data_IF_019671561229
#
_entry.id   IF_019671561229
#
_cell.length_a   1.000
_cell.length_b   1.000
_cell.length_c   1.000
_cell.angle_alpha   90.00
_cell.angle_beta   90.00
_cell.angle_gamma   90.00
#
_symmetry.space_group_name_H-M   'P 1'
#
loop_
_entity.id
_entity.type
_entity.pdbx_description
1 polymer ?
#
# COMPACT_ATOMS: atom_id res chain seq x y z
N UNK A 1 -6.02 28.74 6.30
CA UNK A 1 -5.65 27.38 6.90
C UNK A 1 -6.74 26.40 7.02
N UNK A 2 -7.23 25.98 5.71
CA UNK A 2 -7.98 24.56 5.83
C UNK A 2 -7.59 23.86 4.36
N UNK A 3 -6.08 24.08 4.10
CA UNK A 3 -5.85 23.57 2.72
C UNK A 3 -5.27 21.62 2.84
N UNK A 4 -4.63 21.90 3.85
CA UNK A 4 -3.91 20.38 4.19
C UNK A 4 -4.83 19.18 4.60
N UNK A 5 -6.19 19.21 5.85
CA UNK A 5 -6.83 18.53 6.11
C UNK A 5 -7.56 18.33 5.12
N UNK A 6 -8.33 19.18 4.60
CA UNK A 6 -8.74 18.64 3.05
C UNK A 6 -8.22 17.72 1.93
N UNK A 7 -7.14 18.15 1.81
CA UNK A 7 -5.88 17.05 1.30
C UNK A 7 -5.90 15.75 1.66
N UNK A 8 -5.62 15.35 3.09
CA UNK A 8 -5.52 14.58 3.29
C UNK A 8 -6.92 13.60 3.27
N UNK A 9 -7.54 14.28 3.87
CA UNK A 9 -8.61 13.20 4.01
C UNK A 9 -9.23 12.98 2.24
N UNK A 10 -9.08 13.94 1.49
CA UNK A 10 -9.19 13.43 -0.33
C UNK A 10 -8.21 12.05 -0.29
N UNK A 11 -6.64 12.27 -0.15
CA UNK A 11 -5.89 11.15 -0.15
C UNK A 11 -6.10 9.83 0.87
N UNK A 12 -6.97 9.93 1.72
CA UNK A 12 -7.12 8.89 2.32
C UNK A 12 -8.60 7.98 1.60
N UNK A 13 -9.08 8.95 0.66
CA UNK A 13 -10.49 8.41 0.33
C UNK A 13 -10.20 8.01 -1.16
N UNK A 14 -9.06 8.49 -1.77
CA UNK A 14 -8.88 8.02 -3.10
C UNK A 14 -7.99 7.03 -2.36
N UNK A 15 -7.04 6.50 -1.89
CA UNK A 15 -5.89 5.46 -1.25
C UNK A 15 -7.53 4.32 -1.66
N UNK A 16 -8.20 4.66 -0.36
CA UNK A 16 -9.39 3.48 0.16
C UNK A 16 -9.51 3.25 -1.64
N UNK A 17 -10.52 4.00 -2.43
CA UNK A 17 -10.64 3.19 -3.79
C UNK A 17 -9.50 2.69 -4.81
N UNK A 18 -8.43 3.36 -4.93
CA UNK A 18 -7.40 3.19 -5.75
C UNK A 18 -6.88 1.29 -5.20
N UNK A 19 -6.81 1.83 -4.08
CA UNK A 19 -5.65 0.78 -3.55
C UNK A 19 -6.61 -0.50 -3.04
N UNK A 20 -7.13 -0.51 -2.79
CA UNK A 20 -8.98 -1.89 -1.77
C UNK A 20 -9.41 -1.81 -2.63
N UNK A 21 -10.65 -1.31 -3.09
CA UNK A 21 -11.63 -1.34 -3.83
C UNK A 21 -11.58 -1.98 -5.47
N UNK A 22 -10.56 -0.69 -6.03
CA UNK A 22 -10.65 -1.08 -7.74
C UNK A 22 -9.86 -2.66 -7.97
N UNK A 23 -8.25 -2.54 -7.02
CA UNK A 23 -8.03 -4.06 -6.47
C UNK A 23 -8.82 -5.69 -6.56
N UNK A 24 -9.57 -4.97 -5.68
CA UNK A 24 -10.61 -6.18 -5.42
C UNK A 24 -11.59 -6.72 -6.39
N UNK A 25 -12.11 -5.90 -7.11
CA UNK A 25 -12.98 -6.20 -8.08
C UNK A 25 -11.94 -6.73 -8.95
N UNK A 26 -11.00 -6.04 -9.50
CA UNK A 26 -10.21 -6.76 -10.75
C UNK A 26 -9.57 -7.90 -10.40
N UNK A 27 -9.43 -8.51 -8.91
CA UNK A 27 -9.10 -9.45 -8.62
C UNK A 27 -10.41 -10.92 -8.82
N UNK A 28 -11.35 -10.43 -8.15
CA UNK A 28 -12.65 -11.01 -8.62
C UNK A 28 -12.71 -11.31 -9.85
N UNK A 29 -12.93 -10.51 -10.80
CA UNK A 29 -13.38 -10.28 -12.56
C UNK A 29 -12.22 -11.46 -12.87
N UNK A 30 -10.84 -11.40 -12.24
CA UNK A 30 -9.97 -12.49 -13.02
C UNK A 30 -10.00 -13.58 -12.59
N UNK A 31 -10.35 -13.72 -11.21
CA UNK A 31 -10.82 -15.02 -10.95
C UNK A 31 -11.87 -15.62 -11.63
N UNK A 32 -12.50 -14.76 -12.05
CA UNK A 32 -14.24 -15.65 -13.01
C UNK A 32 -13.83 -15.72 -14.44
N UNK A 33 -12.89 -14.75 -14.57
CA UNK A 33 -12.37 -15.13 -15.89
C UNK A 33 -11.28 -16.17 -16.18
N UNK A 34 -10.79 -17.13 -15.08
CA UNK A 34 -9.47 -17.37 -15.04
C UNK A 34 -8.50 -16.99 -15.75
N UNK A 35 -7.90 -15.76 -15.53
CA UNK A 35 -6.65 -14.86 -15.95
C UNK A 35 -5.73 -15.54 -14.55
N UNK A 36 -4.97 -16.10 -14.83
CA UNK A 36 -3.80 -16.51 -14.29
C UNK A 36 -2.91 -15.36 -13.69
N UNK A 37 -2.55 -15.03 -14.61
CA UNK A 37 -1.47 -14.10 -14.77
C UNK A 37 -1.83 -12.67 -14.19
N UNK A 38 -2.65 -11.98 -14.34
CA UNK A 38 -3.68 -11.09 -13.42
C UNK A 38 -3.68 -11.52 -12.06
N UNK A 39 -4.35 -12.51 -11.62
CA UNK A 39 -4.48 -12.96 -10.65
C UNK A 39 -3.21 -13.00 -9.92
N UNK A 40 -2.36 -13.58 -9.96
CA UNK A 40 -0.51 -13.41 -9.84
C UNK A 40 -0.30 -12.24 -9.18
N UNK A 41 -0.42 -11.24 -10.22
CA UNK A 41 0.71 -10.31 -9.89
C UNK A 41 -0.32 -9.42 -9.06
N UNK A 42 -2.03 -9.63 -9.36
CA UNK A 42 -3.03 -9.00 -7.84
C UNK A 42 -2.75 -9.57 -6.44
N UNK A 43 -2.23 -11.02 -6.66
CA UNK A 43 -1.91 -11.42 -5.31
C UNK A 43 -0.55 -10.84 -4.49
N UNK A 44 0.12 -10.87 -5.93
CA UNK A 44 1.92 -10.08 -5.38
C UNK A 44 1.58 -8.75 -5.17
N UNK A 45 0.58 -7.66 -5.49
CA UNK A 45 0.36 -6.42 -5.01
C UNK A 45 -0.21 -7.00 -3.67
N UNK A 46 -1.27 -7.88 -3.28
CA UNK A 46 -2.05 -7.62 -2.35
C UNK A 46 -1.10 -7.66 -0.88
N UNK A 47 0.23 -8.69 -1.19
CA UNK A 47 0.82 -9.21 -0.04
C UNK A 47 1.69 -7.96 0.12
N UNK A 48 2.19 -7.06 -0.89
CA UNK A 48 2.71 -5.57 -0.30
C UNK A 48 2.11 -4.74 0.19
N UNK A 49 0.86 -4.64 -0.47
CA UNK A 49 -0.04 -3.30 -0.56
C UNK A 49 -0.45 -3.60 1.35
N UNK A 50 -0.77 -4.83 1.71
CA UNK A 50 -0.74 -4.83 3.29
C UNK A 50 0.38 -3.59 4.34
N UNK A 51 1.41 -3.40 3.68
CA UNK A 51 1.63 -2.52 4.71
C UNK A 51 0.98 -1.44 4.72
N UNK A 52 0.15 -0.42 3.77
CA UNK A 52 -0.63 0.35 4.51
C UNK A 52 -1.51 0.11 5.00
N UNK A 53 -2.44 -1.05 5.68
CA UNK A 53 -3.09 -1.43 6.28
C UNK A 53 -2.18 -1.17 7.51
N UNK A 54 -1.09 -1.98 7.82
CA UNK A 54 -0.76 -2.17 9.01
C UNK A 54 -0.25 -0.76 8.96
N UNK A 55 0.30 0.20 8.26
CA UNK A 55 0.58 1.88 8.56
C UNK A 55 -0.42 2.22 9.30
N UNK A 56 -1.84 2.21 8.85
CA UNK A 56 -3.04 2.65 9.38
C UNK A 56 -3.22 1.86 11.12
N UNK A 57 -2.61 0.88 11.41
CA UNK A 57 -2.82 0.66 12.55
C UNK A 57 -1.54 1.04 13.42
N UNK A 58 -0.79 1.13 12.54
CA UNK A 58 0.99 1.98 13.66
C UNK A 58 0.04 3.44 13.85
N UNK A 59 -0.37 4.11 12.61
CA UNK A 59 -0.58 5.48 12.87
C UNK A 59 -1.93 5.77 14.06
N UNK A 60 -2.93 4.77 14.29
CA UNK A 60 -4.06 4.88 15.39
C UNK A 60 -3.27 4.64 16.32
N UNK A 61 -1.90 3.86 16.47
CA UNK A 61 -1.19 3.95 18.00
C UNK A 61 -0.43 4.91 18.17
N UNK A 62 -0.66 5.73 17.31
CA UNK A 62 0.74 7.10 17.63
C UNK A 62 2.08 6.87 17.14
N UNK A 63 1.84 5.92 16.60
CA UNK A 63 3.68 5.45 16.11
C UNK A 63 4.05 6.41 15.32
N UNK A 64 5.24 6.82 15.54
CA UNK A 64 6.00 7.89 14.67
C UNK A 64 6.17 6.89 13.64
N UNK A 65 6.80 6.06 13.68
CA UNK A 65 7.72 5.04 12.50
C UNK A 65 6.56 4.71 11.43
N UNK A 66 5.17 4.97 11.88
CA UNK A 66 3.84 4.49 10.64
C UNK A 66 4.12 5.37 9.46
N UNK A 67 4.77 6.65 9.54
CA UNK A 67 5.15 7.55 8.47
C UNK A 67 6.38 7.02 7.58
N UNK A 68 7.06 6.15 8.16
CA UNK A 68 8.07 5.44 7.39
C UNK A 68 7.76 4.16 6.93
N UNK A 69 6.88 3.27 7.32
CA UNK A 69 6.12 2.42 6.36
C UNK A 69 4.84 2.70 5.78
N UNK A 70 4.62 4.24 5.67
CA UNK A 70 3.21 4.75 4.89
C UNK A 70 4.39 5.06 3.54
N UNK A 71 5.44 5.86 3.88
CA UNK A 71 6.10 5.60 2.53
C UNK A 71 6.34 4.92 2.06
N UNK A 72 7.13 3.73 2.70
CA UNK A 72 7.63 2.45 2.26
C UNK A 72 6.55 1.87 1.14
N UNK A 73 5.28 1.81 2.01
CA UNK A 73 4.25 0.75 1.48
C UNK A 73 4.19 1.38 -0.05
N UNK A 74 3.90 2.93 -0.08
CA UNK A 74 3.86 3.85 -1.06
C UNK A 74 5.07 3.60 -2.50
N UNK A 75 6.35 3.14 -2.26
CA UNK A 75 7.25 2.92 -2.95
C UNK A 75 7.10 0.93 -3.66
N UNK A 76 6.88 0.45 -2.51
CA UNK A 76 6.81 -0.98 -2.57
C UNK A 76 6.02 -1.43 -3.81
N UNK A 77 4.69 -0.78 -3.74
CA UNK A 77 3.24 -0.71 -4.25
C UNK A 77 3.85 -1.14 -5.75
N UNK A 78 4.05 0.20 -6.95
CA UNK A 78 4.90 0.06 -7.89
C UNK A 78 5.89 -0.35 -8.18
N UNK A 79 6.80 -0.73 -7.31
CA UNK A 79 8.09 -1.67 -7.71
C UNK A 79 7.04 -3.54 -7.78
N UNK A 80 6.45 -3.65 -6.92
CA UNK A 80 5.73 -4.82 -6.78
C UNK A 80 4.94 -5.11 -8.47
N UNK A 81 4.08 -4.21 -8.75
CA UNK A 81 3.29 -4.43 -10.10
C UNK A 81 4.35 -4.18 -11.18
N UNK A 82 5.75 -3.27 -11.07
CA UNK A 82 6.19 -3.28 -12.55
C UNK A 82 7.26 -4.30 -12.52
N UNK A 83 8.00 -4.95 -11.38
CA UNK A 83 9.59 -5.68 -11.64
C UNK A 83 9.46 -6.99 -12.32
N UNK A 84 8.20 -6.69 -12.31
CA UNK A 84 7.81 -9.06 -12.81
C UNK A 84 7.81 -8.94 -14.51
N UNK A 85 8.79 -9.31 -15.14
CA UNK A 85 9.40 -8.74 -16.58
C UNK A 85 8.69 -10.15 -17.30
N UNK A 86 8.47 -11.08 -16.81
CA UNK A 86 7.64 -12.44 -16.93
C UNK A 86 6.36 -12.05 -16.94
N UNK A 87 5.50 -11.88 -15.99
CA UNK A 87 4.26 -11.41 -15.77
C UNK A 87 3.99 -10.22 -16.66
N UNK A 88 4.79 -9.21 -17.00
CA UNK A 88 4.20 -8.44 -17.64
C UNK A 88 4.21 -8.56 -19.36
N UNK A 89 5.39 -9.59 -19.47
CA UNK A 89 4.90 -10.16 -21.51
C UNK A 89 3.86 -10.64 -21.11
N UNK A 90 3.37 -12.02 -20.18
CA UNK A 90 2.40 -12.67 -20.26
C UNK A 90 0.73 -11.74 -20.58
N UNK A 91 1.50 -10.49 -19.79
CA UNK A 91 -0.11 -9.81 -19.44
C UNK A 91 -0.62 -8.95 -21.10
N UNK A 92 1.15 -8.83 -21.66
CA UNK A 92 1.55 -7.96 -22.78
C UNK A 92 0.64 -8.81 -23.79
N UNK A 93 1.25 -10.10 -23.94
CA UNK A 93 0.68 -11.12 -24.97
C UNK A 93 -0.80 -11.67 -24.92
N UNK A 94 -1.45 -11.61 -23.68
CA UNK A 94 -2.98 -11.72 -23.71
C UNK A 94 -4.07 -10.78 -24.90
N UNK A 95 -4.96 -11.84 -25.19
CA UNK A 95 -5.88 -11.05 -26.15
C UNK A 95 -6.73 -9.62 -25.70
N UNK A 96 -6.98 -8.72 -26.28
CA UNK A 96 -7.64 -7.13 -26.41
C UNK A 96 -8.40 -7.68 -25.50
N UNK A 97 -8.95 -7.92 -24.08
CA UNK A 97 -10.15 -7.63 -23.38
C UNK A 97 -10.67 -6.91 -22.40
N UNK A 98 -11.42 -6.50 -22.10
CA UNK A 98 -11.83 -5.22 -20.79
C UNK A 98 -11.18 -5.66 -19.62
N UNK A 99 -11.16 -6.91 -19.23
CA UNK A 99 -10.23 -7.06 -18.31
C UNK A 99 -8.93 -6.88 -18.21
N UNK A 100 -8.32 -7.31 -19.43
CA UNK A 100 -6.92 -6.45 -19.51
C UNK A 100 -6.83 -5.02 -19.44
N UNK A 101 -7.56 -4.25 -20.28
CA UNK A 101 -7.81 -3.03 -20.23
C UNK A 101 -8.09 -2.20 -19.17
N UNK A 102 -9.17 -2.96 -18.09
CA UNK A 102 -9.33 -2.18 -16.78
C UNK A 102 -7.91 -2.40 -15.92
N UNK A 103 -7.22 -3.70 -15.71
CA UNK A 103 -6.05 -3.81 -15.22
C UNK A 103 -5.02 -2.77 -15.49
N UNK A 104 -4.78 -2.97 -16.74
CA UNK A 104 -3.39 -1.91 -17.30
C UNK A 104 -3.95 -0.62 -16.93
N UNK A 105 -5.13 0.42 -16.81
CA UNK A 105 -5.43 1.34 -16.53
C UNK A 105 -5.27 1.61 -14.57
N UNK A 106 -5.82 0.39 -14.22
CA UNK A 106 -5.21 0.14 -12.73
C UNK A 106 -4.30 0.64 -12.23
N UNK A 107 -3.43 -0.26 -13.36
CA UNK A 107 -1.59 -0.52 -12.57
C UNK A 107 -0.85 0.82 -12.87
N UNK A 108 -2.04 1.53 -13.71
CA UNK A 108 -1.05 2.93 -14.13
C UNK A 108 -1.41 3.83 -13.28
N UNK A 109 -2.93 4.55 -12.74
CA UNK A 109 -3.37 5.15 -12.13
C UNK A 109 -3.06 5.27 -10.48
N UNK A 110 -3.00 3.42 -9.77
CA UNK A 110 -2.05 3.21 -8.58
C UNK A 110 -0.58 3.58 -8.78
N UNK A 111 0.23 3.41 -9.50
CA UNK A 111 1.51 3.52 -9.95
C UNK A 111 1.83 5.18 -9.58
N UNK A 112 1.10 6.03 -10.59
CA UNK A 112 0.77 7.28 -10.52
C UNK A 112 0.35 7.54 -8.73
N UNK A 113 -0.65 7.44 -8.33
CA UNK A 113 -0.65 7.42 -7.44
C UNK A 113 -0.12 7.61 -6.03
N UNK A 114 0.74 6.32 -6.05
CA UNK A 114 1.20 6.04 -4.97
C UNK A 114 3.30 6.95 -5.47
N UNK A 115 3.11 6.64 -6.14
CA UNK A 115 4.43 7.76 -6.27
C UNK A 115 3.84 9.04 -6.03
N UNK A 116 3.05 10.07 -6.52
CA UNK A 116 2.89 11.32 -5.79
C UNK A 116 2.38 11.14 -4.85
N UNK A 117 1.85 10.02 -3.83
CA UNK A 117 1.86 10.19 -2.42
C UNK A 117 3.36 9.73 -1.66
N UNK A 118 4.14 8.95 -2.55
CA UNK A 118 5.12 8.55 -2.05
C UNK A 118 6.08 10.33 -1.69
N UNK A 119 5.66 11.06 -2.60
CA UNK A 119 6.31 12.58 -2.66
C UNK A 119 5.98 13.33 -1.75
N UNK A 120 4.69 13.23 -2.00
CA UNK A 120 3.69 13.97 -0.90
C UNK A 120 4.38 13.59 1.19
N UNK A 121 4.78 12.53 1.37
CA UNK A 121 4.68 11.70 2.40
C UNK A 121 6.47 11.84 2.69
N UNK A 122 7.40 12.10 2.22
CA UNK A 122 8.73 12.59 1.66
C UNK A 122 8.61 13.36 2.53
N UNK A 123 8.00 14.78 2.46
CA UNK A 123 8.26 16.47 2.74
C UNK A 123 8.00 15.76 4.51
N UNK A 124 6.76 15.00 4.97
CA UNK A 124 6.79 14.57 6.19
C UNK A 124 7.53 13.85 7.18
N UNK A 125 8.80 12.93 6.33
CA UNK A 125 9.61 12.18 6.65
C UNK A 125 9.62 12.48 7.93
N UNK A 126 9.96 13.85 8.44
CA UNK A 126 10.64 14.15 9.89
C UNK A 126 9.82 14.15 11.05
N UNK A 127 8.39 13.86 10.62
CA UNK A 127 7.18 13.29 11.92
C UNK A 127 7.73 11.82 12.26
N UNK A 128 8.61 11.16 11.63
CA UNK A 128 8.98 9.76 11.66
C UNK A 128 10.46 9.81 13.36
N UNK A 129 10.86 11.01 13.35
CA UNK A 129 12.30 10.70 13.73
C UNK A 129 12.37 12.05 14.80
N UNK A 130 11.46 12.84 14.57
CA UNK A 130 11.21 14.16 15.60
C UNK A 130 9.98 13.92 16.48
N UNK A 131 9.90 13.19 17.89
CA UNK A 131 8.76 13.60 18.95
C UNK A 131 8.25 14.98 18.80
N UNK A 132 9.15 16.10 18.32
CA UNK A 132 8.80 17.43 18.52
C UNK A 132 7.80 17.90 17.74
N UNK A 133 8.27 17.27 16.42
CA UNK A 133 7.72 17.92 15.00
C UNK A 133 6.24 16.76 15.21
N UNK A 134 6.45 15.81 15.74
CA UNK A 134 5.05 14.79 15.48
C UNK A 134 4.15 15.33 16.10
N UNK A 135 4.59 15.85 17.44
CA UNK A 135 2.95 16.50 18.07
C UNK A 135 2.76 17.51 17.11
N UNK A 136 3.46 18.31 16.25
CA UNK A 136 3.09 19.44 15.60
C UNK A 136 1.68 19.37 14.36
N UNK A 137 1.39 20.01 14.48
CA UNK A 137 -0.23 19.75 13.39
C UNK A 137 -0.31 19.50 12.11
N UNK A 138 0.93 19.95 11.72
CA UNK A 138 0.81 18.93 10.46
C UNK A 138 0.76 16.93 10.49
N UNK A 139 1.68 17.01 11.44
CA UNK A 139 1.98 15.25 11.55
C UNK A 139 0.61 15.09 11.97
N UNK A 140 0.06 15.22 12.84
CA UNK A 140 -1.16 14.91 13.63
C UNK A 140 -2.20 15.09 12.60
N UNK A 141 -2.67 15.77 11.78
CA UNK A 141 -3.27 15.92 10.77
C UNK A 141 -3.38 14.76 9.89
N UNK A 142 -2.35 14.16 9.75
CA UNK A 142 -2.04 12.22 9.15
C UNK A 142 -2.70 11.76 9.84
N UNK A 143 -2.74 11.86 10.79
CA UNK A 143 -3.86 10.72 12.26
C UNK A 143 -4.91 10.87 11.90
N UNK A 144 -5.78 11.77 11.75
CA UNK A 144 -7.14 11.92 12.07
C UNK A 144 -7.60 11.04 10.91
N UNK A 145 -7.77 10.46 9.95
CA UNK A 145 -8.57 9.49 8.83
C UNK A 145 -8.47 8.18 9.57
N UNK A 146 -6.45 7.54 10.24
CA UNK A 146 -7.09 6.35 10.98
C UNK A 146 -7.23 6.67 11.94
N UNK A 147 -7.85 7.40 12.90
CA UNK A 147 -8.30 7.69 14.24
C UNK A 147 -9.97 7.43 13.79
N UNK A 148 -10.42 8.24 13.15
CA UNK A 148 -11.93 7.69 12.62
C UNK A 148 -12.29 6.62 11.85
N UNK A 149 -11.33 6.11 11.31
CA UNK A 149 -11.26 4.64 10.57
C UNK A 149 -11.23 3.57 11.94
N UNK A 150 -10.89 3.80 13.09
CA UNK A 150 -10.75 3.23 13.85
C UNK A 150 -12.61 3.50 14.98
N UNK A 151 -12.71 4.64 15.07
CA UNK A 151 -14.24 5.06 15.43
C UNK A 151 -15.51 3.93 14.73
N UNK A 152 -15.18 3.67 13.57
CA UNK A 152 -16.24 3.35 12.75
C UNK A 152 -16.03 1.66 12.74
N UNK A 153 -14.81 1.22 12.74
CA UNK A 153 -14.49 -0.09 12.55
C UNK A 153 -14.28 -0.82 13.79
N UNK A 154 -13.89 -0.53 14.42
CA UNK A 154 -12.97 -0.80 15.96
C UNK A 154 -13.16 0.38 16.74
N UNK A 155 -14.44 0.50 17.16
CA UNK A 155 -14.88 1.91 18.66
C UNK A 155 -14.45 1.01 20.23
N UNK A 156 -14.91 -0.10 19.89
CA UNK A 156 -14.98 -0.97 21.38
C UNK A 156 -13.12 -1.43 21.61
N UNK A 157 -12.55 -1.31 20.66
CA UNK A 157 -10.72 -1.54 21.22
C UNK A 157 -10.31 -0.01 21.30
N UNK A 158 -8.58 -0.22 22.11
CA UNK A 158 -7.98 1.08 22.94
C UNK A 158 -7.57 0.84 21.41
N UNK A 159 -6.68 1.81 21.10
CA UNK A 159 -5.37 2.65 20.34
C UNK A 159 -4.47 1.67 20.49
N UNK A 160 -3.84 1.33 21.78
CA UNK A 160 -3.22 0.53 21.95
C UNK A 160 -2.68 -0.85 21.77
N UNK A 161 -4.07 -1.38 21.54
CA UNK A 161 -4.65 -3.13 21.05
C UNK A 161 -4.17 -2.96 19.23
N UNK A 162 -4.93 -1.72 18.75
CA UNK A 162 -5.00 -1.82 17.57
C UNK A 162 -3.65 -1.91 17.25
N UNK A 163 -2.53 -0.99 17.70
CA UNK A 163 -0.96 -0.48 17.58
C UNK A 163 -0.57 -1.74 17.99
N UNK A 164 -0.60 -2.76 19.07
CA UNK A 164 0.02 -4.20 19.06
C UNK A 164 -0.17 -4.75 17.52
N UNK A 165 -1.10 -4.66 17.26
CA UNK A 165 -1.26 -5.75 16.17
C UNK A 165 -1.03 -4.98 14.98
N UNK A 166 -0.85 -3.99 14.46
CA UNK A 166 0.28 -2.97 13.68
C UNK A 166 1.68 -3.29 13.56
N UNK A 167 2.00 -3.49 14.93
CA UNK A 167 3.81 -3.84 15.23
C UNK A 167 4.04 -5.40 14.68
N UNK A 168 2.99 -6.10 15.47
CA UNK A 168 2.73 -7.75 14.94
C UNK A 168 2.83 -8.43 13.80
N UNK A 169 2.13 -7.55 13.00
CA UNK A 169 2.06 -7.23 11.61
C UNK A 169 3.13 -6.94 10.68
N UNK A 170 3.61 -5.94 11.33
CA UNK A 170 4.90 -4.89 10.52
C UNK A 170 5.97 -5.96 10.84
N UNK A 171 6.64 -7.07 12.19
CA UNK A 171 7.41 -8.01 12.44
C UNK A 171 7.53 -9.11 11.16
N UNK A 172 5.87 -9.58 11.43
CA UNK A 172 5.44 -10.85 10.44
C UNK A 172 5.90 -10.31 9.07
N UNK A 173 5.48 -8.89 8.31
CA UNK A 173 5.64 -8.07 6.90
C UNK A 173 7.27 -8.16 6.31
N UNK A 174 7.95 -7.69 7.75
CA UNK A 174 9.70 -7.76 7.31
C UNK A 174 9.96 -9.33 7.27
N UNK A 175 10.39 -9.96 8.32
CA UNK A 175 10.00 -11.51 8.05
C UNK A 175 9.86 -12.20 6.66
N UNK A 176 8.80 -11.92 6.32
CA UNK A 176 8.51 -12.48 4.96
C UNK A 176 8.81 -11.60 3.76
N UNK A 177 8.83 -10.38 3.91
CA UNK A 177 9.67 -9.50 3.12
C UNK A 177 11.26 -9.88 2.43
N UNK A 178 12.00 -9.75 3.80
CA UNK A 178 13.41 -9.87 4.16
C UNK A 178 13.85 -11.98 3.77
N UNK A 179 12.72 -12.58 4.08
CA UNK A 179 12.98 -14.12 3.34
C UNK A 179 12.65 -14.21 2.16
N UNK A 180 12.16 -13.56 1.21
CA UNK A 180 11.74 -13.26 -0.23
C UNK A 180 12.79 -12.71 -0.95
N UNK A 181 12.75 -11.88 -0.50
CA UNK A 181 14.51 -11.09 -0.81
C UNK A 181 15.69 -11.42 -0.94
N UNK A 182 16.16 -12.05 0.16
CA UNK A 182 17.36 -12.59 0.22
C UNK A 182 17.33 -14.34 0.19
N UNK A 183 16.11 -14.93 0.14
CA UNK A 183 16.07 -16.58 -0.67
C UNK A 183 15.89 -16.57 -1.50
N UNK A 184 14.69 -16.05 -1.77
CA UNK A 184 13.70 -16.50 -3.17
C UNK A 184 13.32 -15.92 -4.19
N UNK A 185 14.05 -14.66 -4.23
CA UNK A 185 14.37 -13.68 -5.34
C UNK A 185 15.54 -14.20 -6.24
N UNK A 186 16.64 -14.32 -5.53
CA UNK A 186 18.03 -14.98 -6.09
C UNK A 186 17.58 -16.66 -6.63
N UNK A 187 16.83 -17.38 -5.91
CA UNK A 187 16.75 -18.63 -6.75
C UNK A 187 15.85 -18.73 -7.49
N UNK A 188 14.28 -17.57 -8.24
CA UNK A 188 13.51 -17.83 -9.10
C UNK A 188 13.59 -17.46 -10.23
N UNK A 189 15.15 -17.35 -10.91
CA UNK A 189 15.70 -17.00 -12.05
C UNK A 189 15.11 -16.42 -13.01
N UNK A 190 13.63 -16.00 -12.74
CA UNK A 190 12.75 -14.80 -13.75
C UNK A 190 13.91 -13.60 -13.96
N UNK A 191 14.35 -13.73 -14.95
CA UNK A 191 15.64 -12.70 -15.27
C UNK A 191 14.43 -11.44 -15.57
N UNK A 192 15.16 -9.90 -14.91
CA UNK A 192 15.03 -8.56 -14.33
C UNK A 192 15.95 -8.01 -15.91
N UNK A 193 16.28 -8.74 -15.95
CA UNK A 193 17.26 -7.90 -17.53
C UNK A 193 16.96 -8.57 -18.67
N UNK A 194 17.08 -8.82 -19.65
CA UNK A 194 17.75 -9.28 -21.04
C UNK A 194 17.98 -7.57 -21.47
#
# INVERSE_FOLDING_TARGET
MWSLEKFVWADYRIAVLFTVFLPLILLIWAFVQKNESIQRLLTIYWRVASLLMITVYLMIGGLTFSFLTGLMARILIPLSLWFWEDLNEEIREQPNSLLRFAFVAWRWAVSVYSLAGAVFFAFYISCAFSRAQFAGAACQTWLQPPLLYKEILHGGYTNGFLAFFGVVGLLIYLLVLGYFVFVRLGRQGRSAIN
#
